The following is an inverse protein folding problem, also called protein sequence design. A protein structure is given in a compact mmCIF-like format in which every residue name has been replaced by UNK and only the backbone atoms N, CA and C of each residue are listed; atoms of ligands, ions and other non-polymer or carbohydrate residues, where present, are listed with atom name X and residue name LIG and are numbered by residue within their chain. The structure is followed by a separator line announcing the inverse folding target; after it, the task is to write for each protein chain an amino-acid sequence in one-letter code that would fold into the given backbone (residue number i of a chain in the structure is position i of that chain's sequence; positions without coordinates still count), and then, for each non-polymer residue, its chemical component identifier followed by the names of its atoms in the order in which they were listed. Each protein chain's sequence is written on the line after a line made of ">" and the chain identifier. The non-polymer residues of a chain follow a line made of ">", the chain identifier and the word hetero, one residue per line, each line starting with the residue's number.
data_IF_415265283650
#
_entry.id   IF_415265283650
#
_cell.length_a   1.000
_cell.length_b   1.000
_cell.length_c   1.000
_cell.angle_alpha   90.00
_cell.angle_beta   90.00
_cell.angle_gamma   90.00
#
_symmetry.space_group_name_H-M   'P 1'
#
loop_
_entity.id
_entity.type
_entity.pdbx_description
1 polymer ?
#
# COMPACT_ATOMS: atom_id res chain seq x y z
N UNK A 1 2.03 -8.82 10.93
CA UNK A 1 3.01 -7.96 10.22
C UNK A 1 3.51 -6.56 11.01
N UNK A 2 2.29 -5.63 11.70
CA UNK A 2 2.03 -4.38 12.41
C UNK A 2 2.91 -4.85 13.21
N UNK A 3 2.93 -5.50 14.49
CA UNK A 3 3.77 -5.85 15.52
C UNK A 3 5.26 -6.01 14.92
N UNK A 4 5.53 -6.99 13.85
CA UNK A 4 7.16 -6.93 13.43
C UNK A 4 7.58 -5.61 13.42
N UNK A 5 6.68 -4.57 12.33
CA UNK A 5 7.13 -3.72 11.87
C UNK A 5 7.51 -2.87 12.96
N UNK A 6 6.83 -2.36 13.90
CA UNK A 6 6.79 -2.07 14.95
C UNK A 6 8.01 -1.89 16.41
N UNK A 7 8.07 -3.17 16.02
CA UNK A 7 9.46 -3.58 16.58
C UNK A 7 10.71 -2.82 15.80
N UNK A 8 10.80 -3.05 14.89
CA UNK A 8 11.63 -2.46 13.62
C UNK A 8 11.87 -1.15 13.54
N UNK A 9 11.18 -0.35 13.92
CA UNK A 9 11.04 1.12 13.96
C UNK A 9 11.32 1.32 14.99
N UNK A 10 10.94 0.67 16.24
CA UNK A 10 11.59 1.35 17.40
C UNK A 10 13.06 0.60 17.59
N UNK A 11 13.79 -0.15 16.71
CA UNK A 11 15.47 -0.27 16.69
C UNK A 11 16.00 0.70 15.47
N UNK A 12 15.15 1.95 15.01
CA UNK A 12 15.71 2.89 14.49
C UNK A 12 15.65 2.84 13.00
N UNK A 13 15.03 1.34 12.51
CA UNK A 13 14.78 0.95 10.89
C UNK A 13 13.67 1.74 10.31
N UNK A 14 14.00 1.84 9.26
CA UNK A 14 13.07 2.49 8.06
C UNK A 14 12.45 1.04 7.58
N UNK A 15 11.32 0.97 8.18
CA UNK A 15 10.52 0.03 7.72
C UNK A 15 9.33 -0.08 6.49
N UNK A 16 9.17 -1.00 5.27
CA UNK A 16 8.43 -0.38 3.83
C UNK A 16 7.69 -1.62 4.35
N UNK A 17 6.31 -1.72 4.06
CA UNK A 17 5.31 -2.85 3.87
C UNK A 17 4.61 -2.54 2.31
N UNK A 18 4.35 -3.56 2.06
CA UNK A 18 3.71 -3.49 0.35
C UNK A 18 2.74 -4.98 0.81
N UNK A 19 1.68 -4.56 1.18
CA UNK A 19 0.32 -5.30 1.09
C UNK A 19 -0.60 -4.67 0.60
N UNK A 20 -1.48 -5.49 0.02
CA UNK A 20 -2.91 -5.26 -0.11
C UNK A 20 -3.97 -4.52 0.84
N UNK A 21 -3.68 -5.21 2.22
CA UNK A 21 -4.48 -4.10 3.42
C UNK A 21 -5.94 -3.90 2.93
N UNK A 22 -7.21 -4.69 2.48
CA UNK A 22 -8.18 -4.00 1.71
C UNK A 22 -9.18 -3.67 2.76
N UNK A 23 -9.14 -3.63 4.32
CA UNK A 23 -10.06 -3.18 4.95
C UNK A 23 -10.00 -2.09 5.96
N UNK A 24 -10.11 -1.31 5.92
CA UNK A 24 -9.63 0.02 6.82
C UNK A 24 -9.55 -0.18 8.32
N UNK A 25 -10.48 -1.38 8.69
CA UNK A 25 -9.97 -1.60 9.92
C UNK A 25 -8.60 -2.08 10.03
N UNK A 26 -8.28 -2.71 9.71
CA UNK A 26 -7.33 -3.82 9.72
C UNK A 26 -5.53 -2.32 9.51
N UNK A 27 -6.12 -1.50 8.72
CA UNK A 27 -4.88 -0.80 8.17
C UNK A 27 -5.19 0.01 9.76
N UNK A 28 -6.63 0.70 10.67
CA UNK A 28 -6.34 1.27 11.58
C UNK A 28 -5.34 0.71 12.77
N UNK A 29 -5.96 -0.40 12.91
CA UNK A 29 -5.11 -1.41 13.45
C UNK A 29 -3.34 -1.62 13.89
N UNK A 30 -3.33 -1.47 12.57
CA UNK A 30 -1.60 -1.10 12.05
C UNK A 30 -1.10 0.49 12.62
N UNK A 31 -1.96 1.51 12.56
CA UNK A 31 -1.88 2.55 12.71
C UNK A 31 -1.71 2.42 14.58
N UNK A 32 -2.18 2.07 14.84
CA UNK A 32 -2.47 2.17 16.43
C UNK A 32 -0.89 1.03 17.30
N UNK A 33 -0.59 -0.05 16.13
CA UNK A 33 0.04 -0.81 16.62
C UNK A 33 1.46 -0.08 16.38
N UNK A 34 1.62 0.71 15.52
CA UNK A 34 2.74 1.26 15.18
C UNK A 34 3.06 2.43 15.53
N UNK A 35 2.20 3.64 15.63
CA UNK A 35 1.59 4.44 16.51
C UNK A 35 2.92 5.74 16.13
N UNK A 36 3.28 6.59 16.17
CA UNK A 36 3.85 8.05 15.76
C UNK A 36 5.14 7.18 15.16
N UNK A 37 4.98 7.74 13.15
CA UNK A 37 5.81 7.29 12.47
C UNK A 37 5.25 6.87 11.28
N UNK A 38 4.22 6.09 11.81
CA UNK A 38 3.24 5.39 10.85
C UNK A 38 2.82 6.24 9.36
N UNK A 39 3.33 5.87 8.56
CA UNK A 39 2.39 6.53 7.25
C UNK A 39 1.66 5.49 6.39
N UNK A 40 0.47 6.00 5.74
CA UNK A 40 -0.43 5.04 4.91
C UNK A 40 -0.13 5.90 3.52
N UNK A 41 0.01 5.20 2.57
CA UNK A 41 0.49 5.66 1.14
C UNK A 41 -0.52 4.54 0.49
N UNK A 42 -1.79 5.51 -0.30
CA UNK A 42 -2.26 4.71 -0.92
C UNK A 42 -2.14 4.57 -2.88
N UNK A 43 -1.09 3.33 -2.63
CA UNK A 43 -0.97 3.04 -4.57
C UNK A 43 -2.30 3.23 -5.12
N UNK A 44 -3.00 4.18 -6.05
CA UNK A 44 -4.24 4.09 -6.95
C UNK A 44 -4.09 3.88 -7.70
N UNK A 45 -5.20 3.17 -8.39
CA UNK A 45 -5.37 2.30 -9.77
C UNK A 45 -6.65 1.59 -9.35
N UNK A 46 -7.64 1.97 -10.40
CA UNK A 46 -9.03 1.82 -11.01
C UNK A 46 -8.29 0.15 -11.20
N UNK A 47 -9.77 -1.04 -10.59
CA UNK A 47 -9.92 -2.05 -11.03
C UNK A 47 -9.78 -2.55 -12.63
N UNK A 48 -10.42 -1.34 -13.54
CA UNK A 48 -9.85 -1.93 -14.94
C UNK A 48 -8.30 -2.06 -15.48
N UNK A 49 -7.80 -0.60 -14.22
CA UNK A 49 -6.52 -0.38 -14.88
C UNK A 49 -5.89 -1.49 -14.18
N UNK A 50 -6.08 -1.92 -13.31
CA UNK A 50 -5.30 -3.17 -12.65
C UNK A 50 -5.79 -4.79 -13.25
N UNK A 51 -6.93 -4.79 -13.90
CA UNK A 51 -7.04 -6.02 -14.89
C UNK A 51 -6.07 -5.77 -16.13
N UNK A 52 -6.05 -4.97 -16.90
CA UNK A 52 -5.67 -4.28 -18.01
C UNK A 52 -4.12 -4.74 -17.69
N UNK A 53 -3.13 -4.23 -16.76
CA UNK A 53 -1.94 -4.71 -16.21
C UNK A 53 -1.35 -5.96 -15.96
N UNK A 54 -2.91 -7.01 -15.29
CA UNK A 54 -2.08 -8.31 -14.57
C UNK A 54 -1.29 -8.76 -14.86
N UNK A 55 -0.54 -8.44 -14.46
CA UNK A 55 1.04 -9.33 -14.68
C UNK A 55 1.27 -10.65 -14.66
N UNK A 56 1.04 -11.41 -13.85
CA UNK A 56 0.71 -12.33 -12.74
C UNK A 56 -0.30 -13.23 -13.98
N UNK A 57 -1.59 -12.60 -14.60
CA UNK A 57 -2.40 -13.53 -14.82
C UNK A 57 -3.46 -13.62 -13.78
N UNK A 58 -4.13 -13.51 -12.01
CA UNK A 58 -4.06 -13.66 -11.25
C UNK A 58 -5.79 -12.76 -11.60
N UNK A 59 -5.46 -12.06 -12.46
CA UNK A 59 -7.55 -10.97 -12.06
C UNK A 59 -7.83 -12.03 -13.03
N UNK A 60 -7.48 -12.67 -14.63
CA UNK A 60 -8.10 -13.09 -15.26
C UNK A 60 -8.83 -14.86 -14.73
N UNK A 61 -7.53 -15.47 -14.01
CA UNK A 61 -7.72 -16.45 -12.74
C UNK A 61 -9.34 -16.20 -12.16
N UNK A 62 -9.19 -15.31 -11.59
CA UNK A 62 -10.22 -14.34 -10.57
C UNK A 62 -11.25 -14.89 -11.36
N UNK A 63 -11.51 -14.17 -12.28
CA UNK A 63 -12.53 -13.19 -13.63
C UNK A 63 -13.38 -14.69 -13.85
N UNK A 64 -12.26 -16.25 -13.80
CA UNK A 64 -12.51 -17.43 -14.45
C UNK A 64 -13.52 -18.50 -13.16
N UNK A 65 -12.90 -17.76 -12.01
CA UNK A 65 -14.09 -18.51 -10.98
C UNK A 65 -12.69 -18.93 -10.25
N UNK A 66 -11.16 -19.58 -10.86
CA UNK A 66 -10.16 -20.16 -10.51
C UNK A 66 -9.71 -19.59 -8.99
N UNK A 67 -10.03 -18.59 -8.45
CA UNK A 67 -9.27 -18.10 -7.16
C UNK A 67 -10.72 -17.41 -6.43
N UNK A 68 -10.64 -17.93 -5.30
CA UNK A 68 -12.02 -17.87 -3.92
C UNK A 68 -11.39 -15.86 -3.48
N UNK A 69 -12.19 -15.45 -3.49
CA UNK A 69 -12.29 -14.25 -2.41
C UNK A 69 -10.91 -13.12 -3.00
N UNK A 70 -10.74 -13.21 -4.52
CA UNK A 70 -9.65 -12.24 -5.03
C UNK A 70 -10.32 -10.83 -4.41
N UNK A 71 -9.36 -9.63 -4.54
CA UNK A 71 -9.66 -8.44 -3.60
C UNK A 71 -9.83 -7.74 -5.12
N UNK A 72 -11.02 -7.04 -5.17
CA UNK A 72 -11.63 -6.12 -6.17
C UNK A 72 -12.58 -7.04 -7.97
N UNK A 73 -12.26 -8.53 -7.09
CA UNK A 73 -12.97 -9.20 -8.16
C UNK A 73 -14.34 -9.76 -7.31
N UNK A 74 -13.81 -10.77 -6.08
CA UNK A 74 -14.94 -11.60 -5.46
C UNK A 74 -15.07 -11.17 -4.04
N UNK A 75 -13.98 -10.19 -3.44
CA UNK A 75 -14.12 -9.56 -2.23
C UNK A 75 -13.96 -8.17 -2.22
N UNK A 76 -14.08 -7.82 -1.77
CA UNK A 76 -13.95 -6.06 -1.47
C UNK A 76 -12.91 -5.36 -1.15
N UNK A 77 -12.59 -4.13 -1.65
CA UNK A 77 -11.48 -3.18 -1.48
C UNK A 77 -12.60 -2.05 -0.63
N UNK A 78 -11.42 -1.76 0.23
CA UNK A 78 -12.19 -0.17 1.12
C UNK A 78 -10.86 0.60 1.01
N UNK A 79 -11.20 1.86 0.25
CA UNK A 79 -10.04 2.90 -0.17
C UNK A 79 -9.61 3.48 0.89
N UNK A 80 -8.59 3.95 1.53
CA UNK A 80 -8.34 4.64 2.62
C UNK A 80 -8.95 5.96 2.92
N UNK A 81 -9.50 6.45 3.60
CA UNK A 81 -10.05 7.69 3.86
C UNK A 81 -9.50 8.60 3.70
N UNK A 82 -8.21 8.47 4.66
CA UNK A 82 -7.05 10.03 4.74
C UNK A 82 -5.73 9.41 4.47
N UNK A 83 -5.19 8.74 3.61
CA UNK A 83 -4.07 9.01 3.58
C UNK A 83 -3.11 9.45 3.97
N UNK A 84 -1.74 9.63 4.17
CA UNK A 84 -0.80 10.17 4.08
C UNK A 84 -0.17 10.76 2.98
N UNK A 85 -0.20 9.87 1.81
CA UNK A 85 0.27 10.24 0.91
C UNK A 85 -1.02 9.37 -0.49
N UNK A 86 -0.85 9.37 -1.62
CA UNK A 86 -2.02 8.95 -2.34
C UNK A 86 -1.00 9.12 -3.98
N UNK A 87 -0.75 8.28 -4.67
CA UNK A 87 -0.21 7.60 -5.53
C UNK A 87 -1.54 7.47 -6.67
N UNK A 88 -1.68 8.30 -7.52
CA UNK A 88 -2.56 7.55 -9.13
C UNK A 88 -1.57 7.36 -9.85
N UNK A 89 -1.09 5.84 -10.10
CA UNK A 89 -0.72 5.47 -11.15
C UNK A 89 -1.39 4.94 -12.16
N UNK A 90 -2.82 4.95 -12.55
CA UNK A 90 -3.44 5.04 -13.41
C UNK A 90 -2.96 6.72 -14.43
N UNK A 91 -2.27 7.45 -13.80
CA UNK A 91 -2.11 9.05 -15.13
C UNK A 91 -0.55 9.04 -14.29
N UNK A 92 0.02 8.29 -13.67
CA UNK A 92 1.62 8.91 -13.08
C UNK A 92 2.15 8.00 -13.41
N UNK A 93 3.20 8.20 -14.37
CA UNK A 93 4.52 7.04 -14.88
C UNK A 93 5.17 6.32 -12.98
N UNK A 94 5.61 5.00 -13.77
CA UNK A 94 6.21 4.16 -12.70
C UNK A 94 7.67 5.63 -11.84
N UNK A 95 7.94 5.89 -12.73
CA UNK A 95 9.31 7.28 -12.48
C UNK A 95 9.15 8.32 -11.78
N UNK A 96 7.58 8.55 -12.01
CA UNK A 96 7.18 9.85 -11.29
C UNK A 96 6.90 9.33 -10.10
N UNK A 97 6.51 8.07 -9.94
CA UNK A 97 5.44 7.93 -8.69
C UNK A 97 6.53 7.60 -7.58
N UNK A 98 8.09 6.75 -8.28
CA UNK A 98 9.32 6.53 -7.34
C UNK A 98 9.95 8.02 -7.17
N UNK A 99 9.85 8.91 -7.49
CA UNK A 99 10.60 9.98 -7.59
C UNK A 99 9.87 10.95 -6.19
N UNK A 100 8.55 10.94 -6.54
CA UNK A 100 7.48 11.29 -5.30
C UNK A 100 8.11 10.37 -4.10
N UNK A 101 7.59 9.18 -4.36
CA UNK A 101 8.17 8.52 -3.08
C UNK A 101 9.41 8.51 -2.39
N UNK A 102 10.10 8.47 -3.38
CA UNK A 102 11.64 9.08 -2.47
C UNK A 102 11.41 10.39 -1.90
N UNK A 103 11.00 11.38 -2.25
CA UNK A 103 10.84 12.90 -2.02
C UNK A 103 10.21 12.83 -0.77
N UNK A 104 9.11 12.22 -0.97
CA UNK A 104 8.17 11.87 0.79
C UNK A 104 9.22 11.26 1.36
N UNK A 105 9.62 10.06 1.29
CA UNK A 105 10.62 9.61 2.51
C UNK A 105 11.88 10.22 3.12
N UNK A 106 12.63 11.26 2.04
CA UNK A 106 13.56 12.29 2.67
C UNK A 106 12.63 13.24 3.46
N UNK A 107 11.48 13.87 3.06
CA UNK A 107 10.81 14.70 3.76
C UNK A 107 10.67 14.38 5.46
N UNK A 108 9.88 13.03 5.38
CA UNK A 108 9.67 12.59 6.31
C UNK A 108 10.33 11.78 7.53
N UNK A 109 11.55 11.38 6.70
CA UNK A 109 12.26 10.07 7.63
C UNK A 109 14.03 10.48 7.39
N UNK A 110 14.19 11.54 6.55
CA UNK A 110 15.89 11.86 6.23
C UNK A 110 16.59 11.92 7.81
N UNK A 111 16.35 12.25 8.51
CA UNK A 111 17.09 12.41 9.85
C UNK A 111 17.47 11.38 10.78
N UNK A 112 16.36 10.61 10.48
CA UNK A 112 16.29 8.75 11.26
C UNK A 112 17.44 8.12 10.76
N UNK A 113 18.01 8.08 9.33
CA UNK A 113 18.51 7.41 8.67
C UNK A 113 20.37 8.14 8.15
N UNK A 114 20.57 9.00 9.06
CA UNK A 114 21.62 9.60 8.79
C UNK A 114 23.21 8.56 9.68
#
# INVERSE_FOLDING_TARGET
>A
AAEVAATLKDSGALVISAFISPFRNDRELARKAIGEGFHEIFIDASIDICEARDPKGLYKRARAGEIAAFTGISSPYEPPMSPDMALDTGVLSIDTCLSRLKDYTQQHFSEDYR
#
